data_IF_603743415760
#
_entry.id   IF_603743415760
#
_cell.length_a   1.000
_cell.length_b   1.000
_cell.length_c   1.000
_cell.angle_alpha   90.00
_cell.angle_beta   90.00
_cell.angle_gamma   90.00
#
_symmetry.space_group_name_H-M   'P 1'
#
loop_
_entity.id
_entity.type
_entity.pdbx_description
1 polymer ?
2 non-polymer ?
3 water ?
#
# COMPACT_ATOMS: atom_id res chain seq x y z
N UNK A 24 4.69 23.04 0.70
CA UNK A 24 3.52 23.22 1.57
C UNK A 24 3.26 21.96 2.41
N UNK A 25 2.89 22.16 3.67
CA UNK A 25 2.69 21.04 4.58
C UNK A 25 1.38 20.30 4.27
N UNK A 26 1.45 18.99 4.28
CA UNK A 26 0.36 18.14 3.92
C UNK A 26 -0.53 17.91 5.16
N UNK A 27 -1.86 17.87 4.97
CA UNK A 27 -2.80 17.38 5.96
C UNK A 27 -3.64 16.33 5.28
N UNK A 28 -3.69 15.13 5.85
CA UNK A 28 -4.55 14.05 5.33
C UNK A 28 -6.03 14.47 5.35
N UNK A 29 -6.72 14.32 4.20
CA UNK A 29 -8.12 14.74 4.13
C UNK A 29 -9.03 13.98 5.12
N UNK A 30 -9.62 14.74 6.05
CA UNK A 30 -10.49 14.19 7.07
C UNK A 30 -11.59 13.32 6.48
N UNK A 31 -12.17 13.74 5.34
CA UNK A 31 -13.28 13.01 4.76
C UNK A 31 -12.87 11.63 4.29
N UNK A 32 -11.66 11.50 3.78
CA UNK A 32 -11.16 10.19 3.32
C UNK A 32 -10.95 9.25 4.51
N UNK A 33 -10.41 9.78 5.59
CA UNK A 33 -10.17 8.95 6.76
C UNK A 33 -11.50 8.50 7.39
N UNK A 34 -12.41 9.45 7.52
CA UNK A 34 -13.69 9.22 8.18
C UNK A 34 -14.50 8.22 7.38
N UNK A 35 -14.51 8.38 6.07
CA UNK A 35 -15.36 7.53 5.23
C UNK A 35 -14.81 6.14 5.01
N UNK A 36 -13.50 5.99 4.92
CA UNK A 36 -12.91 4.68 4.63
C UNK A 36 -12.21 4.00 5.80
N UNK A 37 -11.89 4.76 6.85
CA UNK A 37 -11.04 4.29 7.94
C UNK A 37 -9.70 3.78 7.43
N UNK A 38 -9.34 4.22 6.20
CA UNK A 38 -8.15 3.72 5.51
C UNK A 38 -8.03 2.21 5.44
N UNK A 39 -9.16 1.50 5.37
CA UNK A 39 -9.13 0.06 5.46
C UNK A 39 -8.69 -0.63 4.19
N UNK A 40 -9.11 -0.09 3.05
CA UNK A 40 -8.93 -0.78 1.80
C UNK A 40 -7.58 -0.51 1.19
N UNK A 41 -7.14 -1.37 0.28
CA UNK A 41 -5.80 -1.19 -0.32
C UNK A 41 -5.50 0.17 -0.96
N UNK A 42 -6.47 0.79 -1.62
CA UNK A 42 -6.21 2.05 -2.32
C UNK A 42 -6.68 3.28 -1.55
N UNK A 43 -7.11 3.07 -0.32
CA UNK A 43 -7.51 4.18 0.56
C UNK A 43 -6.33 4.95 1.19
N UNK A 44 -6.43 6.26 1.20
CA UNK A 44 -5.55 7.14 1.98
C UNK A 44 -4.13 7.16 1.44
N UNK A 45 -4.04 7.14 0.11
CA UNK A 45 -2.80 7.28 -0.63
C UNK A 45 -2.85 8.55 -1.50
N UNK A 46 -1.76 9.30 -1.47
CA UNK A 46 -1.70 10.61 -2.07
C UNK A 46 -0.32 10.87 -2.65
N UNK A 47 -0.24 11.80 -3.57
CA UNK A 47 1.05 12.31 -3.99
C UNK A 47 1.84 12.93 -2.85
N UNK A 48 3.16 12.85 -2.92
CA UNK A 48 4.01 13.56 -1.95
C UNK A 48 4.42 14.92 -2.50
N UNK A 49 4.24 15.99 -1.72
CA UNK A 49 4.75 17.28 -2.11
C UNK A 49 6.27 17.38 -2.11
N UNK A 50 6.99 16.39 -1.61
CA UNK A 50 8.45 16.48 -1.48
C UNK A 50 9.19 15.82 -2.62
N UNK A 51 8.53 14.88 -3.26
CA UNK A 51 9.17 14.08 -4.33
C UNK A 51 8.17 13.45 -5.25
N UNK A 52 8.58 13.24 -6.54
CA UNK A 52 7.87 12.35 -7.47
C UNK A 52 8.20 10.85 -7.30
N UNK A 53 9.35 10.54 -6.73
CA UNK A 53 9.83 9.17 -6.51
C UNK A 53 9.34 8.67 -5.11
N UNK A 54 8.05 8.85 -4.89
CA UNK A 54 7.42 8.47 -3.62
C UNK A 54 5.99 8.94 -3.54
N UNK A 55 5.42 8.85 -2.32
CA UNK A 55 4.02 9.11 -2.17
C UNK A 55 3.80 9.22 -0.63
N UNK A 56 2.59 9.63 -0.29
CA UNK A 56 2.17 9.62 1.14
C UNK A 56 1.08 8.56 1.35
N UNK A 57 1.18 7.85 2.50
CA UNK A 57 0.12 6.97 2.94
C UNK A 57 -0.27 7.52 4.32
N UNK A 58 -1.56 7.75 4.46
CA UNK A 58 -2.08 8.20 5.77
C UNK A 58 -2.61 7.01 6.50
N UNK A 59 -2.46 7.04 7.82
CA UNK A 59 -3.07 6.05 8.74
C UNK A 59 -3.86 6.84 9.78
N UNK A 60 -5.04 6.36 10.18
CA UNK A 60 -5.83 7.06 11.25
C UNK A 60 -5.00 7.28 12.49
N UNK A 61 -5.02 8.51 12.99
CA UNK A 61 -4.15 8.90 14.11
C UNK A 61 -4.83 8.48 15.48
N UNK A 62 -6.15 8.44 15.49
CA UNK A 62 -6.91 8.03 16.70
C UNK A 62 -8.31 7.53 16.33
N UNK A 63 -9.11 7.14 17.32
CA UNK A 63 -10.38 6.53 17.02
C UNK A 63 -11.47 7.47 16.58
N UNK A 64 -11.15 8.76 16.40
CA UNK A 64 -12.11 9.69 15.81
C UNK A 64 -12.12 9.52 14.29
N UNK A 65 -11.06 8.93 13.78
CA UNK A 65 -10.93 8.75 12.31
C UNK A 65 -11.11 10.05 11.49
N UNK A 66 -10.63 11.14 12.04
CA UNK A 66 -10.69 12.42 11.35
C UNK A 66 -9.33 12.98 11.01
N UNK A 67 -8.26 12.37 11.54
CA UNK A 67 -6.92 12.89 11.36
C UNK A 67 -5.95 11.74 11.03
N UNK A 68 -4.84 12.10 10.41
CA UNK A 68 -3.92 11.08 9.95
C UNK A 68 -2.46 11.29 10.29
N UNK A 69 -1.78 10.18 10.51
CA UNK A 69 -0.34 10.09 10.59
C UNK A 69 0.14 9.96 9.11
N UNK A 70 1.14 10.75 8.83
CA UNK A 70 1.75 10.82 7.45
C UNK A 70 2.95 9.88 7.38
N UNK A 71 2.95 8.99 6.38
CA UNK A 71 4.06 8.07 6.14
C UNK A 71 4.55 8.45 4.75
N UNK A 72 5.72 9.04 4.70
CA UNK A 72 6.39 9.37 3.45
C UNK A 72 7.05 8.07 2.94
N UNK A 73 6.49 7.54 1.88
CA UNK A 73 6.95 6.27 1.30
C UNK A 73 7.71 6.51 -0.01
N UNK A 74 8.85 5.85 -0.16
CA UNK A 74 9.53 5.91 -1.47
C UNK A 74 8.85 5.01 -2.47
N UNK A 75 9.16 5.33 -3.72
CA UNK A 75 9.03 4.43 -4.88
C UNK A 75 10.38 3.74 -5.16
N UNK A 76 10.32 2.61 -5.85
CA UNK A 76 11.56 1.98 -6.29
C UNK A 76 12.39 2.87 -7.28
N UNK A 77 13.65 2.52 -7.41
CA UNK A 77 14.61 3.36 -8.14
C UNK A 77 14.07 3.70 -9.50
N UNK A 78 14.06 5.00 -9.84
CA UNK A 78 13.62 5.43 -11.18
C UNK A 78 12.12 5.56 -11.36
N UNK A 79 11.32 5.00 -10.43
CA UNK A 79 9.87 4.99 -10.64
C UNK A 79 9.21 6.20 -9.98
N UNK A 80 8.02 6.57 -10.48
CA UNK A 80 7.33 7.77 -10.09
C UNK A 80 5.89 7.49 -9.75
N UNK A 81 5.31 8.34 -8.88
CA UNK A 81 3.97 8.16 -8.52
C UNK A 81 2.98 8.35 -9.62
N UNK A 82 2.03 7.43 -9.69
CA UNK A 82 0.90 7.53 -10.63
C UNK A 82 -0.39 7.58 -9.83
N UNK A 83 -0.88 8.80 -9.61
CA UNK A 83 -2.06 9.02 -8.73
C UNK A 83 -3.35 8.48 -9.35
N UNK A 84 -3.35 8.27 -10.68
CA UNK A 84 -4.53 7.67 -11.33
C UNK A 84 -4.79 6.24 -10.90
N UNK A 85 -3.74 5.45 -10.72
CA UNK A 85 -3.86 4.08 -10.27
C UNK A 85 -3.41 3.94 -8.80
N UNK A 86 -2.96 5.05 -8.19
CA UNK A 86 -2.50 5.07 -6.80
C UNK A 86 -1.41 4.02 -6.57
N UNK A 87 -0.39 4.05 -7.42
CA UNK A 87 0.76 3.20 -7.22
C UNK A 87 2.05 3.81 -7.82
N UNK A 88 3.17 3.25 -7.38
CA UNK A 88 4.47 3.52 -7.97
C UNK A 88 4.49 2.86 -9.33
N UNK A 89 4.89 3.57 -10.37
CA UNK A 89 4.76 3.09 -11.75
C UNK A 89 5.90 3.57 -12.63
N UNK A 90 5.96 2.99 -13.83
CA UNK A 90 6.90 3.45 -14.80
C UNK A 90 6.77 4.97 -15.05
N UNK A 91 7.91 5.68 -15.22
CA UNK A 91 7.81 7.14 -15.32
C UNK A 91 6.86 7.65 -16.39
N UNK A 92 6.70 6.92 -17.52
CA UNK A 92 5.73 7.37 -18.53
C UNK A 92 4.28 7.54 -18.07
N UNK A 93 3.92 6.87 -16.94
CA UNK A 93 2.56 6.92 -16.45
C UNK A 93 2.35 7.86 -15.27
N UNK A 94 3.34 8.70 -14.98
CA UNK A 94 3.29 9.60 -13.82
C UNK A 94 2.24 10.68 -13.90
N UNK A 95 1.81 11.09 -12.73
CA UNK A 95 0.98 12.29 -12.55
C UNK A 95 1.78 13.42 -11.93
N UNK A 96 3.08 13.21 -11.70
CA UNK A 96 3.86 14.21 -10.99
C UNK A 96 3.90 15.55 -11.71
N UNK A 97 3.65 16.60 -10.92
CA UNK A 97 3.60 17.99 -11.40
C UNK A 97 2.20 18.49 -11.74
N UNK B 25 -7.75 -22.62 -0.65
CA UNK B 25 -7.73 -21.13 -0.77
C UNK B 25 -6.70 -20.55 0.21
N UNK B 26 -6.65 -19.23 0.26
CA UNK B 26 -5.97 -18.55 1.35
C UNK B 26 -6.96 -17.66 2.05
N UNK B 27 -6.76 -17.49 3.34
CA UNK B 27 -7.53 -16.57 4.13
C UNK B 27 -6.54 -15.64 4.82
N UNK B 28 -7.04 -14.55 5.36
CA UNK B 28 -6.18 -13.62 6.10
C UNK B 28 -5.84 -14.15 7.48
N UNK B 29 -4.56 -14.05 7.90
CA UNK B 29 -4.27 -14.47 9.25
C UNK B 29 -4.78 -13.42 10.27
N UNK B 30 -5.70 -13.85 11.14
CA UNK B 30 -6.33 -12.95 12.07
C UNK B 30 -5.35 -12.33 13.05
N UNK B 31 -4.28 -13.04 13.38
CA UNK B 31 -3.35 -12.55 14.35
C UNK B 31 -2.78 -11.20 13.90
N UNK B 32 -2.51 -11.06 12.61
CA UNK B 32 -1.91 -9.81 12.14
C UNK B 32 -2.91 -8.63 12.22
N UNK B 33 -4.16 -8.90 11.91
CA UNK B 33 -5.21 -7.89 11.99
C UNK B 33 -5.39 -7.47 13.41
N UNK B 34 -5.47 -8.43 14.33
CA UNK B 34 -5.70 -8.09 15.73
C UNK B 34 -4.54 -7.35 16.37
N UNK B 35 -3.32 -7.73 16.02
CA UNK B 35 -2.15 -7.21 16.67
C UNK B 35 -1.76 -5.83 16.15
N UNK B 36 -1.95 -5.60 14.85
CA UNK B 36 -1.47 -4.35 14.16
C UNK B 36 -2.59 -3.44 13.72
N UNK B 37 -3.80 -4.00 13.51
CA UNK B 37 -4.94 -3.32 12.91
C UNK B 37 -4.59 -2.88 11.48
N UNK B 38 -3.54 -3.49 10.96
CA UNK B 38 -2.99 -3.15 9.64
C UNK B 38 -2.71 -1.66 9.45
N UNK B 39 -2.41 -0.94 10.55
CA UNK B 39 -2.26 0.50 10.51
C UNK B 39 -1.00 0.93 9.80
N UNK B 40 0.09 0.16 9.91
CA UNK B 40 1.35 0.53 9.27
C UNK B 40 1.36 0.22 7.78
N UNK B 41 2.06 1.03 7.00
CA UNK B 41 2.10 0.79 5.53
C UNK B 41 2.56 -0.61 5.14
N UNK B 42 3.46 -1.17 5.92
CA UNK B 42 3.98 -2.50 5.60
C UNK B 42 3.23 -3.64 6.27
N UNK B 43 2.24 -3.33 7.11
CA UNK B 43 1.48 -4.37 7.74
C UNK B 43 0.52 -5.06 6.78
N UNK B 44 0.29 -6.37 7.01
CA UNK B 44 -0.78 -7.10 6.36
C UNK B 44 -0.55 -7.19 4.84
N UNK B 45 0.74 -7.22 4.47
CA UNK B 45 1.15 -7.50 3.10
C UNK B 45 1.92 -8.79 3.06
N UNK B 46 1.65 -9.59 2.02
CA UNK B 46 2.17 -10.96 1.93
C UNK B 46 2.48 -11.29 0.47
N UNK B 47 3.40 -12.22 0.24
CA UNK B 47 3.61 -12.76 -1.08
C UNK B 47 2.35 -13.50 -1.53
N UNK B 48 2.13 -13.55 -2.83
CA UNK B 48 1.11 -14.42 -3.39
C UNK B 48 1.74 -15.77 -3.71
N UNK B 49 1.18 -16.87 -3.15
CA UNK B 49 1.65 -18.19 -3.56
C UNK B 49 1.32 -18.49 -5.03
N UNK B 50 0.61 -17.59 -5.70
CA UNK B 50 0.18 -17.84 -7.07
C UNK B 50 0.96 -17.10 -8.17
N UNK B 51 1.66 -16.02 -7.85
CA UNK B 51 2.40 -15.26 -8.88
C UNK B 51 3.53 -14.43 -8.22
N UNK B 52 4.60 -14.20 -8.98
CA UNK B 52 5.65 -13.26 -8.57
C UNK B 52 5.27 -11.84 -8.98
N UNK B 53 4.31 -11.67 -9.89
CA UNK B 53 3.95 -10.34 -10.46
C UNK B 53 2.76 -9.70 -9.68
N UNK B 54 2.73 -9.94 -8.37
CA UNK B 54 1.74 -9.38 -7.49
C UNK B 54 1.92 -9.81 -6.04
N UNK B 55 0.93 -9.52 -5.22
CA UNK B 55 1.00 -9.78 -3.78
C UNK B 55 -0.41 -9.82 -3.21
N UNK B 56 -0.49 -10.10 -1.92
CA UNK B 56 -1.74 -10.16 -1.22
C UNK B 56 -1.73 -9.07 -0.13
N UNK B 57 -2.79 -8.25 -0.12
CA UNK B 57 -3.03 -7.34 1.00
C UNK B 57 -4.27 -7.81 1.71
N UNK B 58 -4.17 -7.92 3.03
CA UNK B 58 -5.31 -8.17 3.90
C UNK B 58 -5.83 -6.86 4.47
N UNK B 59 -7.12 -6.61 4.29
CA UNK B 59 -7.75 -5.43 4.85
C UNK B 59 -8.60 -5.85 6.04
N UNK B 60 -8.54 -5.11 7.14
CA UNK B 60 -9.49 -5.50 8.21
C UNK B 60 -10.93 -5.40 7.74
N UNK B 61 -11.78 -6.33 8.21
CA UNK B 61 -13.16 -6.42 7.65
C UNK B 61 -13.95 -5.20 8.05
N UNK B 62 -13.67 -4.75 9.26
CA UNK B 62 -14.31 -3.59 9.81
C UNK B 62 -13.47 -3.10 10.98
N UNK B 63 -13.99 -2.08 11.67
CA UNK B 63 -13.27 -1.47 12.78
C UNK B 63 -13.34 -2.22 14.12
N UNK B 64 -13.79 -3.49 14.11
CA UNK B 64 -13.55 -4.41 15.23
C UNK B 64 -12.14 -5.00 15.11
N UNK B 65 -11.58 -4.97 13.90
CA UNK B 65 -10.23 -5.50 13.64
C UNK B 65 -10.05 -6.92 14.15
N UNK B 66 -10.96 -7.79 13.73
CA UNK B 66 -10.92 -9.20 14.17
C UNK B 66 -10.60 -10.16 13.03
N UNK B 67 -11.00 -9.82 11.81
CA UNK B 67 -10.77 -10.69 10.68
C UNK B 67 -10.43 -9.80 9.52
N UNK B 68 -9.94 -10.45 8.46
CA UNK B 68 -9.41 -9.76 7.32
C UNK B 68 -10.06 -10.21 6.05
N UNK B 69 -10.04 -9.31 5.08
CA UNK B 69 -10.49 -9.57 3.71
C UNK B 69 -9.30 -9.61 2.77
N UNK B 70 -9.23 -10.68 1.95
CA UNK B 70 -8.13 -10.89 1.00
C UNK B 70 -8.31 -10.00 -0.21
N UNK B 71 -7.23 -9.30 -0.60
CA UNK B 71 -7.12 -8.62 -1.89
C UNK B 71 -5.89 -9.11 -2.64
N UNK B 72 -6.09 -9.74 -3.78
CA UNK B 72 -4.98 -10.15 -4.66
C UNK B 72 -4.61 -8.96 -5.52
N UNK B 73 -3.44 -8.39 -5.27
CA UNK B 73 -3.05 -7.15 -5.90
C UNK B 73 -1.94 -7.38 -6.95
N UNK B 74 -2.03 -6.71 -8.11
CA UNK B 74 -0.98 -6.86 -9.10
C UNK B 74 0.21 -5.90 -8.85
N UNK B 75 1.37 -6.24 -9.37
CA UNK B 75 2.47 -5.34 -9.50
C UNK B 75 2.39 -4.75 -10.89
N UNK B 76 3.02 -3.57 -11.10
CA UNK B 76 3.19 -3.02 -12.44
C UNK B 76 3.91 -4.05 -13.34
N UNK B 77 3.59 -4.05 -14.62
CA UNK B 77 4.29 -4.90 -15.59
C UNK B 77 5.79 -4.82 -15.42
N UNK B 78 6.45 -5.96 -15.30
CA UNK B 78 7.89 -5.98 -15.22
C UNK B 78 8.47 -5.91 -13.83
N UNK B 79 7.62 -5.69 -12.82
CA UNK B 79 8.06 -5.65 -11.42
C UNK B 79 7.59 -6.91 -10.74
N UNK B 80 8.36 -7.33 -9.74
CA UNK B 80 8.13 -8.54 -9.01
C UNK B 80 8.07 -8.19 -7.53
N UNK B 81 7.39 -9.01 -6.76
CA UNK B 81 7.35 -8.80 -5.31
C UNK B 81 8.69 -8.96 -4.63
N UNK B 82 8.99 -8.02 -3.73
CA UNK B 82 10.20 -8.04 -2.92
C UNK B 82 9.68 -8.00 -1.48
N UNK B 83 9.58 -9.18 -0.89
CA UNK B 83 9.06 -9.28 0.47
C UNK B 83 9.91 -8.69 1.56
N UNK B 84 11.20 -8.48 1.31
CA UNK B 84 12.09 -7.78 2.25
C UNK B 84 11.65 -6.36 2.56
N UNK B 85 11.16 -5.69 1.52
CA UNK B 85 10.72 -4.29 1.59
C UNK B 85 9.24 -4.16 1.48
N UNK B 86 8.54 -5.27 1.31
CA UNK B 86 7.06 -5.40 1.10
C UNK B 86 6.53 -4.46 0.00
N UNK B 87 7.21 -4.51 -1.12
CA UNK B 87 6.75 -3.73 -2.26
C UNK B 87 7.05 -4.43 -3.57
N UNK B 88 6.42 -3.91 -4.61
CA UNK B 88 6.74 -4.29 -6.02
C UNK B 88 8.06 -3.62 -6.41
N UNK B 89 8.98 -4.37 -7.02
CA UNK B 89 10.34 -3.86 -7.17
C UNK B 89 10.94 -4.49 -8.45
N UNK B 90 12.09 -3.93 -8.83
CA UNK B 90 12.85 -4.44 -9.99
C UNK B 90 13.06 -5.92 -9.77
N UNK B 91 12.96 -6.70 -10.84
CA UNK B 91 13.12 -8.16 -10.76
C UNK B 91 14.37 -8.67 -10.08
N UNK B 92 15.47 -7.94 -10.18
CA UNK B 92 16.71 -8.38 -9.59
C UNK B 92 16.64 -8.42 -8.08
N UNK B 93 15.68 -7.66 -7.53
CA UNK B 93 15.48 -7.64 -6.08
C UNK B 93 14.40 -8.56 -5.55
N UNK B 94 13.90 -9.45 -6.37
CA UNK B 94 12.77 -10.27 -5.93
C UNK B 94 13.13 -11.32 -4.89
N UNK B 95 12.17 -11.58 -4.00
CA UNK B 95 12.20 -12.67 -3.08
C UNK B 95 11.35 -13.88 -3.57
N UNK B 96 10.78 -13.78 -4.75
CA UNK B 96 9.82 -14.78 -5.21
C UNK B 96 10.57 -15.92 -5.87
N UNK B 97 10.20 -17.13 -5.49
CA UNK B 97 10.86 -18.35 -5.95
C UNK B 97 9.99 -19.18 -6.88
N UNK B 98 8.79 -18.71 -7.21
CA UNK B 98 7.86 -19.50 -8.03
C UNK B 98 8.39 -19.68 -9.45
N UNK B 99 8.30 -20.91 -9.95
CA UNK B 99 8.58 -21.22 -11.35
C UNK B 99 7.44 -22.06 -11.93
#
# INVERSE_FOLDING_TARGET
VHHHHHHPDYKDDDDKTYVQDKTPAFVCPAADIKTTKCLGPKDCLYPSPKTCNGYIQCSPADDSYLTGIIHEMPCPSGLLWNDNKKWCDWPENTTCGLVKSAGATEVDATKQGPTPGKYHG
VHHHHHHPDYKDDDDKTYVQDKTPAFVCPAADIKTTKCLGPKDCLYPSPKTCNGYIQCSPADDSYLTGIIHEMPCPSGLLWNDNKKWCDWPENTTCGLVKSAGATEVDATKQGPTPGKYHG
#
